data_IF_393678832772
#
_entry.id   IF_393678832772
#
_cell.length_a   1.000
_cell.length_b   1.000
_cell.length_c   1.000
_cell.angle_alpha   90.00
_cell.angle_beta   90.00
_cell.angle_gamma   90.00
#
_symmetry.space_group_name_H-M   'P 1'
#
loop_
_entity.id
_entity.type
_entity.pdbx_description
1 polymer ?
#
# COMPACT_ATOMS: atom_id res chain seq x y z
N UNK A 1 -0.20 43.22 -2.57
CA UNK A 1 0.45 44.29 -3.71
C UNK A 1 1.13 45.12 -3.10
N UNK A 2 1.52 45.69 -1.75
CA UNK A 2 2.80 46.22 -1.76
C UNK A 2 4.38 45.33 -0.86
N UNK A 3 4.05 43.80 -1.35
CA UNK A 3 5.39 43.00 -1.10
C UNK A 3 6.22 42.87 -2.09
N UNK A 4 5.33 43.14 -3.08
CA UNK A 4 6.05 43.04 -4.89
C UNK A 4 7.04 43.78 -4.87
N UNK A 5 6.44 45.10 -4.07
CA UNK A 5 7.18 46.70 -4.56
C UNK A 5 8.51 46.28 -3.61
N UNK A 6 8.56 46.17 -2.52
CA UNK A 6 9.69 45.68 -1.65
C UNK A 6 10.67 44.93 -2.44
N UNK A 7 10.50 43.50 -3.39
CA UNK A 7 11.30 42.88 -3.70
C UNK A 7 11.97 43.16 -5.22
N UNK A 8 11.50 44.30 -5.67
CA UNK A 8 11.94 44.79 -7.05
C UNK A 8 12.85 45.43 -6.72
N UNK A 9 12.94 46.55 -5.31
CA UNK A 9 13.48 47.33 -4.85
C UNK A 9 15.05 46.80 -4.43
N UNK A 10 14.78 45.37 -3.76
CA UNK A 10 16.11 44.85 -3.24
C UNK A 10 16.76 44.28 -4.75
N UNK A 11 16.43 44.29 -5.40
CA UNK A 11 17.05 43.57 -6.76
C UNK A 11 17.88 44.60 -7.49
N UNK A 12 17.14 45.57 -7.73
CA UNK A 12 17.31 46.64 -8.16
C UNK A 12 18.77 47.06 -7.20
N UNK A 13 19.18 47.09 -5.99
CA UNK A 13 19.75 47.56 -5.19
C UNK A 13 21.26 46.30 -5.12
N UNK A 14 20.84 45.34 -4.94
CA UNK A 14 21.71 44.05 -5.23
C UNK A 14 22.59 44.11 -6.44
N UNK A 15 21.58 44.30 -8.04
CA UNK A 15 22.30 45.45 -9.51
C UNK A 15 23.38 45.96 -8.42
N UNK A 16 23.12 47.36 -8.21
CA UNK A 16 23.49 48.21 -8.36
C UNK A 16 25.00 47.95 -7.64
N UNK A 17 24.78 47.16 -6.32
CA UNK A 17 26.26 47.11 -5.23
C UNK A 17 26.71 45.44 -6.16
N UNK A 18 26.32 44.73 -7.31
CA UNK A 18 27.32 44.33 -7.98
C UNK A 18 28.35 44.85 -8.56
N UNK A 19 27.54 45.42 -9.73
CA UNK A 19 28.28 46.86 -10.62
C UNK A 19 29.32 47.34 -9.96
N UNK A 20 28.82 48.06 -8.83
CA UNK A 20 29.96 48.57 -8.03
C UNK A 20 31.11 47.27 -7.73
N UNK A 21 30.81 46.62 -7.07
CA UNK A 21 32.19 45.79 -6.43
C UNK A 21 32.44 45.28 -7.98
N UNK A 22 32.10 45.02 -9.21
CA UNK A 22 33.01 44.64 -10.24
C UNK A 22 33.82 45.59 -10.54
N UNK A 23 33.57 47.07 -10.47
CA UNK A 23 34.13 48.75 -11.01
C UNK A 23 35.33 48.44 -9.82
N UNK A 24 35.11 48.23 -8.78
CA UNK A 24 36.15 48.03 -7.49
C UNK A 24 37.23 46.88 -7.77
N UNK A 25 36.86 45.94 -8.55
CA UNK A 25 38.14 44.96 -8.52
C UNK A 25 38.79 44.67 -9.43
N UNK A 26 38.54 45.86 -9.99
CA UNK A 26 39.49 46.06 -11.63
C UNK A 26 40.57 47.06 -11.16
N UNK A 27 40.76 47.69 -9.71
CA UNK A 27 41.91 48.23 -9.66
C UNK A 27 42.51 47.56 -8.67
N UNK A 28 42.73 46.38 -8.00
CA UNK A 28 43.57 46.31 -6.52
C UNK A 28 44.21 45.01 -7.13
N UNK A 29 45.71 44.85 -7.17
CA UNK A 29 46.13 44.36 -7.93
C UNK A 29 46.47 42.86 -6.00
N UNK A 30 46.40 41.75 -6.47
CA UNK A 30 47.26 40.79 -5.77
C UNK A 30 46.71 40.45 -4.94
N UNK A 31 46.72 40.63 -3.22
CA UNK A 31 46.81 40.86 -2.41
C UNK A 31 45.79 40.96 -0.86
N UNK A 32 44.86 42.25 -1.51
CA UNK A 32 44.31 42.35 -0.69
C UNK A 32 42.55 42.16 -1.00
N UNK A 33 42.67 41.25 -2.35
CA UNK A 33 41.06 40.76 -2.54
C UNK A 33 40.81 39.91 -1.77
N UNK A 34 41.68 39.14 -1.79
CA UNK A 34 40.98 37.96 -0.63
C UNK A 34 40.13 38.15 0.56
N UNK A 35 40.54 39.32 1.08
CA UNK A 35 40.18 40.02 2.49
C UNK A 35 38.76 40.87 1.97
N UNK A 36 38.61 40.98 1.30
CA UNK A 36 37.80 41.91 0.49
C UNK A 36 36.49 41.28 0.15
N UNK A 37 36.37 39.74 -0.67
CA UNK A 37 35.57 38.93 -1.01
C UNK A 37 35.38 38.43 0.60
N UNK A 38 36.06 37.54 0.86
CA UNK A 38 35.72 37.12 2.57
C UNK A 38 34.57 38.16 3.14
N UNK A 39 35.09 39.07 3.67
CA UNK A 39 34.40 40.15 4.06
C UNK A 39 32.54 40.73 3.97
N UNK A 40 32.95 40.49 2.43
CA UNK A 40 31.44 40.53 1.29
C UNK A 40 30.85 39.07 1.56
N UNK A 41 31.30 38.42 1.16
CA UNK A 41 30.65 37.06 1.11
C UNK A 41 29.87 36.55 2.81
N UNK A 42 31.05 37.17 4.11
CA UNK A 42 30.76 37.00 5.72
C UNK A 42 29.31 37.87 5.73
N UNK A 43 29.38 38.99 4.99
CA UNK A 43 28.12 39.81 5.34
C UNK A 43 26.88 39.94 4.63
N UNK A 44 26.63 39.43 3.04
CA UNK A 44 26.03 38.61 2.43
C UNK A 44 25.57 37.70 3.01
N UNK A 45 25.70 36.87 4.06
CA UNK A 45 25.88 35.17 4.70
C UNK A 45 24.91 35.83 5.64
N UNK A 46 25.42 36.68 6.87
CA UNK A 46 24.72 37.59 7.74
C UNK A 46 23.16 37.75 6.97
N UNK A 47 23.25 38.61 6.11
CA UNK A 47 21.27 38.63 5.54
C UNK A 47 20.98 37.39 5.25
N UNK A 48 21.37 36.49 4.51
CA UNK A 48 20.99 35.49 4.56
C UNK A 48 20.91 34.51 5.50
N UNK A 49 21.18 34.68 6.76
CA UNK A 49 20.49 33.78 7.83
C UNK A 49 19.62 34.44 8.95
N UNK A 50 19.43 35.92 8.38
CA UNK A 50 18.03 36.75 8.71
C UNK A 50 16.64 36.22 8.15
N UNK A 51 16.67 35.48 6.77
CA UNK A 51 15.47 35.32 6.66
C UNK A 51 14.55 33.56 7.24
N UNK A 52 13.33 33.73 7.65
CA UNK A 52 12.58 33.18 8.19
C UNK A 52 11.56 32.33 7.39
N UNK A 53 11.48 32.64 6.29
CA UNK A 53 10.94 32.53 5.19
C UNK A 53 11.43 31.23 3.75
N UNK A 54 10.85 29.99 3.88
CA UNK A 54 11.49 28.94 2.66
C UNK A 54 11.24 29.93 1.30
N UNK A 55 10.70 31.14 0.81
CA UNK A 55 11.03 31.64 -0.48
C UNK A 55 12.56 32.43 -0.50
N UNK A 56 12.95 32.98 0.93
CA UNK A 56 14.04 33.87 1.40
C UNK A 56 15.40 32.83 1.12
N UNK A 57 15.19 31.62 1.59
CA UNK A 57 16.85 30.51 1.27
C UNK A 57 16.40 30.16 -0.32
N UNK A 58 15.38 30.24 -0.84
CA UNK A 58 15.54 29.45 -2.62
C UNK A 58 16.04 31.38 -3.03
N UNK A 59 15.89 32.22 -2.66
CA UNK A 59 16.33 33.59 -3.67
C UNK A 59 17.90 33.53 -3.14
N UNK A 60 18.26 33.19 -1.76
CA UNK A 60 19.50 32.92 -0.75
C UNK A 60 20.29 32.00 -2.46
N UNK A 61 20.11 31.31 -2.77
CA UNK A 61 20.84 29.76 -3.42
C UNK A 61 20.55 30.25 -4.81
N UNK A 62 19.18 31.15 -5.22
CA UNK A 62 19.66 31.62 -6.57
C UNK A 62 20.99 32.59 -6.76
N UNK A 63 21.47 33.78 -5.98
CA UNK A 63 22.31 34.60 -5.65
C UNK A 63 23.18 33.93 -5.28
N UNK A 64 23.94 32.94 -4.53
CA UNK A 64 24.78 32.17 -4.28
C UNK A 64 25.05 31.70 -6.04
N UNK A 65 24.33 31.06 -6.84
CA UNK A 65 24.91 31.02 -7.70
C UNK A 65 25.00 31.51 -9.11
N UNK A 66 24.54 33.12 -8.61
CA UNK A 66 24.95 33.80 -9.59
C UNK A 66 26.39 34.86 -9.07
N UNK A 67 27.04 34.65 -7.63
CA UNK A 67 27.97 35.18 -7.67
C UNK A 67 28.93 34.22 -7.78
N UNK A 68 28.96 32.60 -7.95
CA UNK A 68 29.70 31.44 -8.63
C UNK A 68 29.97 32.34 -10.09
N UNK A 69 29.22 32.27 -10.62
CA UNK A 69 29.49 32.73 -11.89
C UNK A 69 29.82 33.62 -12.15
N UNK A 70 29.55 35.00 -11.56
CA UNK A 70 30.20 36.09 -11.82
C UNK A 70 31.82 36.14 -11.62
N UNK A 71 31.92 35.25 -10.31
CA UNK A 71 33.50 35.00 -9.71
C UNK A 71 34.19 33.93 -10.44
N UNK A 72 33.68 33.41 -11.17
CA UNK A 72 34.14 32.39 -12.06
C UNK A 72 34.63 32.97 -13.41
N UNK A 73 34.13 33.85 -13.83
CA UNK A 73 34.18 34.58 -14.84
C UNK A 73 35.65 35.51 -14.84
N UNK A 74 35.97 35.60 -13.22
CA UNK A 74 37.10 36.82 -12.93
C UNK A 74 38.25 36.44 -13.05
N UNK A 75 38.04 35.39 -11.75
CA UNK A 75 39.74 35.43 -10.98
C UNK A 75 40.41 33.80 -11.63
N UNK A 76 39.95 33.24 -12.80
CA UNK A 76 40.74 32.52 -13.29
C UNK A 76 41.37 31.28 -12.73
N UNK A 77 41.18 31.12 -11.90
CA UNK A 77 41.93 29.88 -10.52
C UNK A 77 40.86 29.21 -9.38
N UNK A 78 41.61 28.41 -9.83
CA UNK A 78 40.62 26.92 -8.32
C UNK A 78 40.89 27.63 -6.77
N UNK A 79 41.11 28.38 -6.67
CA UNK A 79 41.13 29.09 -4.65
C UNK A 79 39.89 29.30 -4.49
N UNK A 80 39.08 30.71 -5.22
CA UNK A 80 38.02 30.68 -4.84
C UNK A 80 36.62 29.96 -4.87
N UNK A 81 37.24 28.93 -6.07
CA UNK A 81 36.31 27.50 -5.86
C UNK A 81 36.04 26.94 -4.89
N UNK A 82 37.26 26.43 -4.23
CA UNK A 82 37.48 25.52 -3.14
C UNK A 82 36.94 26.05 -1.49
N UNK A 83 37.20 27.42 -1.37
CA UNK A 83 36.81 28.88 -0.44
C UNK A 83 35.22 28.53 -0.64
N UNK A 84 34.96 28.59 -1.51
CA UNK A 84 33.60 28.08 -1.88
C UNK A 84 32.80 26.83 -1.59
N UNK A 85 33.15 25.50 -1.96
CA UNK A 85 32.91 24.45 -1.74
C UNK A 85 33.39 24.06 -0.30
N UNK A 86 33.95 24.30 0.25
CA UNK A 86 34.03 24.28 2.02
C UNK A 86 33.33 25.02 2.84
N UNK A 87 32.61 26.06 2.54
CA UNK A 87 31.28 26.66 2.56
C UNK A 87 30.00 25.86 2.56
N UNK A 88 29.89 25.12 1.23
CA UNK A 88 29.23 24.28 0.44
C UNK A 88 29.11 22.86 1.90
N UNK A 89 29.85 22.46 2.21
CA UNK A 89 30.06 21.15 2.75
C UNK A 89 29.59 21.32 4.60
N UNK A 90 29.32 22.63 4.74
CA UNK A 90 28.92 23.33 6.04
C UNK A 90 26.97 22.99 5.71
N UNK A 91 26.57 23.28 4.57
CA UNK A 91 25.09 23.24 4.56
C UNK A 91 24.37 22.19 5.03
N UNK A 92 24.94 20.73 4.72
CA UNK A 92 24.25 19.88 5.53
C UNK A 92 23.87 19.57 7.62
N UNK A 93 24.62 20.33 7.70
CA UNK A 93 24.63 20.78 9.01
C UNK A 93 23.93 21.64 9.66
N UNK A 94 23.30 22.82 9.11
CA UNK A 94 22.25 23.36 8.81
C UNK A 94 21.43 23.24 8.34
N UNK A 95 21.17 22.12 7.67
CA UNK A 95 19.90 21.78 7.32
C UNK A 95 19.00 21.36 8.46
N UNK A 96 20.09 20.64 9.16
CA UNK A 96 19.79 19.97 10.35
C UNK A 96 19.17 20.83 11.57
N UNK A 97 19.88 22.17 11.57
CA UNK A 97 19.83 23.39 12.50
C UNK A 97 18.35 23.93 12.56
N UNK A 98 17.74 24.27 11.14
CA UNK A 98 16.62 24.29 10.57
C UNK A 98 15.19 23.63 10.59
N UNK A 99 15.73 22.30 10.19
CA UNK A 99 14.52 21.20 10.32
C UNK A 99 14.32 21.24 12.40
N UNK A 100 15.13 21.72 13.15
CA UNK A 100 15.50 21.16 14.28
C UNK A 100 13.78 22.81 14.68
N UNK A 101 14.59 24.48 13.94
CA UNK A 101 13.81 25.13 14.55
C UNK A 101 11.84 25.08 14.01
N UNK A 102 12.04 24.77 12.67
CA UNK A 102 10.63 24.57 12.00
C UNK A 102 9.65 23.51 12.80
N UNK A 103 10.53 22.80 13.44
CA UNK A 103 9.99 21.67 14.12
C UNK A 103 9.02 21.85 15.40
N UNK A 104 10.23 22.99 16.45
CA UNK A 104 9.63 23.67 17.58
C UNK A 104 8.78 24.83 17.32
N UNK A 105 8.74 25.60 15.93
CA UNK A 105 7.32 26.47 15.99
C UNK A 105 6.44 25.20 15.64
N UNK A 106 5.96 24.38 15.02
CA UNK A 106 4.97 23.59 14.61
C UNK A 106 4.53 23.18 15.91
N UNK A 107 5.44 23.05 17.17
CA UNK A 107 5.11 22.06 18.25
C UNK A 107 4.24 22.97 19.00
N UNK A 108 4.88 24.64 19.04
CA UNK A 108 4.21 25.41 19.44
C UNK A 108 2.92 25.91 19.16
N UNK A 109 2.65 26.06 17.93
CA UNK A 109 1.24 26.40 17.28
C UNK A 109 0.35 25.47 17.60
N UNK A 110 0.94 23.98 17.18
CA UNK A 110 -0.25 22.90 17.68
C UNK A 110 -0.73 22.41 19.09
N UNK A 111 0.45 23.21 20.04
CA UNK A 111 0.14 23.35 21.75
C UNK A 111 -0.98 24.58 22.22
N UNK A 112 -0.61 25.70 21.12
CA UNK A 112 -1.27 26.79 21.26
C UNK A 112 -3.03 26.09 20.81
N UNK A 113 -2.68 25.68 19.29
CA UNK A 113 -4.03 25.00 18.89
C UNK A 113 -4.92 24.17 20.15
N UNK A 114 -4.45 23.08 20.58
CA UNK A 114 -4.69 22.67 21.41
C UNK A 114 -5.40 23.22 23.05
N UNK A 115 -4.37 24.30 23.58
CA UNK A 115 -5.11 25.22 24.34
C UNK A 115 -6.41 26.09 23.95
N UNK A 116 -6.47 26.84 22.40
CA UNK A 116 -7.39 27.45 22.21
C UNK A 116 -9.29 26.25 22.22
N UNK A 117 -8.77 25.15 22.27
CA UNK A 117 -10.03 23.70 22.06
C UNK A 117 -10.40 23.72 22.72
N UNK A 118 -10.02 24.04 24.25
CA UNK A 118 -10.79 23.89 25.71
C UNK A 118 -11.46 24.93 26.48
N UNK A 119 -11.63 26.26 25.68
CA UNK A 119 -12.36 27.42 26.20
C UNK A 119 -13.57 27.63 25.10
N UNK A 120 -14.47 27.26 25.83
CA UNK A 120 -16.45 27.63 25.77
C UNK A 120 -17.01 26.63 24.61
N UNK A 121 -16.77 25.69 24.79
CA UNK A 121 -18.38 24.52 24.16
C UNK A 121 -19.02 24.16 25.45
N UNK A 122 -19.95 24.47 25.67
CA UNK A 122 -20.37 23.44 27.08
C UNK A 122 -20.99 22.31 26.38
N UNK A 123 -20.28 21.39 27.00
CA UNK A 123 -20.75 19.89 26.31
C UNK A 123 -21.49 19.51 26.87
N UNK A 124 -22.37 19.51 26.55
CA UNK A 124 -23.80 18.34 26.64
C UNK A 124 -23.77 17.00 26.61
N UNK A 125 -23.53 16.39 27.95
CA UNK A 125 -23.42 15.09 28.17
C UNK A 125 -24.13 14.44 27.60
N UNK A 126 -23.32 13.75 26.51
CA UNK A 126 -23.78 12.68 25.61
C UNK A 126 -23.99 11.72 26.31
N UNK A 127 -24.44 11.17 27.48
CA UNK A 127 -24.79 9.84 27.93
C UNK A 127 -25.18 9.09 26.82
N UNK A 128 -24.52 8.29 26.34
CA UNK A 128 -24.41 7.40 25.06
C UNK A 128 -23.77 6.14 26.06
N UNK A 129 -24.67 5.77 26.64
CA UNK A 129 -24.57 4.31 27.48
C UNK A 129 -24.40 3.06 26.51
N UNK A 130 -23.96 2.88 25.58
CA UNK A 130 -23.83 1.45 24.71
C UNK A 130 -24.04 0.36 25.56
N UNK A 131 -24.77 -0.46 25.63
CA UNK A 131 -26.00 -1.67 26.47
C UNK A 131 -24.03 -2.74 26.01
N UNK A 132 -23.04 -2.93 26.42
CA UNK A 132 -22.21 -3.93 25.94
C UNK A 132 -22.76 -5.00 26.75
N UNK A 133 -23.18 -6.41 25.71
CA UNK A 133 -23.07 -7.34 25.81
C UNK A 133 -22.07 -7.96 27.20
N UNK A 134 -22.80 -9.06 27.88
CA UNK A 134 -22.13 -9.60 29.00
C UNK A 134 -20.54 -10.76 28.50
N UNK A 135 -20.39 -10.65 28.01
CA UNK A 135 -19.61 -11.43 27.05
C UNK A 135 -18.26 -10.20 26.78
N UNK A 136 -18.40 -9.31 26.31
CA UNK A 136 -17.71 -8.24 26.48
C UNK A 136 -16.68 -7.54 28.16
N UNK A 137 -18.01 -7.60 28.53
CA UNK A 137 -17.45 -6.94 30.35
C UNK A 137 -16.50 -8.11 30.81
N UNK A 138 -17.36 -9.64 30.58
CA UNK A 138 -16.15 -10.58 31.47
C UNK A 138 -15.08 -10.70 30.66
N UNK A 139 -14.68 -10.28 29.37
CA UNK A 139 -13.45 -10.08 29.01
C UNK A 139 -12.50 -8.92 28.98
N UNK A 140 -13.12 -8.01 29.40
CA UNK A 140 -12.76 -6.84 29.79
C UNK A 140 -12.28 -7.44 31.40
N UNK A 141 -12.97 -7.46 32.23
CA UNK A 141 -12.81 -8.41 33.94
C UNK A 141 -11.65 -9.19 33.51
N UNK A 142 -11.77 -10.30 32.70
CA UNK A 142 -10.88 -11.19 32.46
C UNK A 142 -9.30 -10.62 32.30
N UNK A 143 -9.12 -9.66 31.38
CA UNK A 143 -7.92 -8.87 31.41
C UNK A 143 -7.41 -8.23 32.35
N UNK A 144 -8.26 -7.03 32.57
CA UNK A 144 -7.98 -6.93 33.83
C UNK A 144 -7.48 -7.18 35.64
N UNK A 145 -7.97 -8.86 35.41
CA UNK A 145 -7.56 -9.70 36.11
C UNK A 145 -6.30 -10.26 35.84
N UNK A 146 -5.65 -10.54 34.25
CA UNK A 146 -4.74 -10.87 34.10
C UNK A 146 -3.20 -9.80 34.47
N UNK A 147 -3.82 -8.41 34.29
CA UNK A 147 -2.81 -6.98 34.20
C UNK A 147 -2.55 -7.12 36.23
N UNK A 148 -3.65 -7.33 36.68
CA UNK A 148 -3.34 -6.80 37.72
C UNK A 148 -2.42 -8.17 38.90
N UNK A 149 -2.73 -10.26 38.40
CA UNK A 149 -2.11 -10.68 38.40
C UNK A 149 -0.73 -10.64 38.06
N UNK A 150 0.26 -10.11 36.22
CA UNK A 150 1.41 -9.45 36.04
C UNK A 150 1.84 -8.59 37.05
N UNK A 151 1.40 -7.55 37.60
CA UNK A 151 2.02 -6.67 38.63
C UNK A 151 1.64 -7.01 39.49
N UNK A 152 1.41 -7.89 40.65
CA UNK A 152 1.81 -8.54 41.75
C UNK A 152 2.68 -9.70 41.62
N UNK A 153 2.69 -10.35 40.45
CA UNK A 153 3.85 -11.00 40.08
C UNK A 153 5.09 -10.34 40.48
N UNK A 154 5.25 -9.21 39.20
CA UNK A 154 6.15 -8.14 39.29
C UNK A 154 6.44 -7.70 40.54
N UNK A 155 5.74 -7.02 41.67
CA UNK A 155 5.85 -6.66 42.96
C UNK A 155 7.05 -7.75 43.60
N UNK A 156 6.17 -8.78 43.32
CA UNK A 156 6.90 -9.97 44.20
C UNK A 156 8.65 -10.25 43.48
N UNK A 157 8.27 -10.39 42.90
CA UNK A 157 9.65 -10.43 42.08
C UNK A 157 10.71 -9.49 42.34
N UNK A 158 10.19 -8.20 42.07
CA UNK A 158 11.52 -7.10 42.77
C UNK A 158 11.54 -6.92 43.99
N UNK A 159 10.96 -7.24 44.89
CA UNK A 159 11.39 -8.03 46.61
C UNK A 159 12.05 -9.16 46.65
N UNK A 160 12.26 -10.31 45.62
CA UNK A 160 12.97 -11.42 45.89
C UNK A 160 14.33 -11.31 45.45
N UNK A 161 14.19 -10.02 44.78
CA UNK A 161 16.27 -10.23 44.01
C UNK A 161 16.60 -8.70 43.91
N UNK A 162 16.89 -8.18 44.00
CA UNK A 162 17.57 -6.24 43.29
C UNK A 162 18.27 -6.37 42.08
N UNK A 163 18.82 -7.39 42.28
CA UNK A 163 20.05 -7.46 41.33
C UNK A 163 19.67 -7.94 39.61
N UNK A 164 18.10 -8.34 39.75
CA UNK A 164 17.56 -8.78 38.44
C UNK A 164 16.80 -8.27 37.71
N UNK A 165 16.88 -6.88 38.22
CA UNK A 165 15.92 -6.20 37.37
C UNK A 165 15.33 -5.59 36.52
N UNK A 166 16.52 -5.89 35.40
CA UNK A 166 17.08 -5.29 34.25
C UNK A 166 16.35 -6.21 33.57
N UNK A 167 16.65 -8.04 34.02
CA UNK A 167 15.78 -9.08 32.94
C UNK A 167 14.11 -9.01 33.15
N UNK A 168 13.41 -9.01 34.27
CA UNK A 168 12.85 -8.95 34.53
C UNK A 168 11.50 -7.90 33.93
N UNK A 169 12.49 -6.55 34.32
CA UNK A 169 12.19 -5.61 33.18
C UNK A 169 11.85 -5.43 31.52
N UNK A 170 12.52 -6.23 31.11
CA UNK A 170 12.63 -6.34 29.81
C UNK A 170 11.74 -7.59 29.67
N UNK A 171 11.15 -8.82 30.39
CA UNK A 171 10.32 -9.64 30.22
C UNK A 171 8.75 -8.77 30.56
N UNK A 172 8.44 -8.11 31.16
CA UNK A 172 7.62 -7.30 31.46
C UNK A 172 7.36 -6.14 30.40
N UNK A 173 8.33 -5.58 30.01
CA UNK A 173 8.18 -4.42 28.66
C UNK A 173 7.96 -5.18 27.73
N UNK A 174 8.16 -6.95 27.52
CA UNK A 174 8.00 -7.88 25.98
C UNK A 174 6.55 -8.26 26.21
N UNK A 175 6.17 -8.75 27.32
CA UNK A 175 4.05 -8.93 27.66
C UNK A 175 3.49 -7.81 27.54
N UNK A 176 4.23 -6.40 27.83
CA UNK A 176 3.05 -5.71 27.64
C UNK A 176 3.03 -4.81 26.21
N UNK A 177 4.46 -5.13 25.21
CA UNK A 177 4.35 -5.01 23.91
C UNK A 177 3.30 -5.82 23.78
N UNK A 178 3.25 -7.18 23.80
CA UNK A 178 1.96 -8.10 22.98
C UNK A 178 0.89 -7.98 23.45
N UNK A 179 0.74 -7.35 24.48
CA UNK A 179 -1.01 -7.51 24.82
C UNK A 179 -1.78 -5.92 24.09
N UNK A 180 -0.10 -5.01 23.97
CA UNK A 180 -1.35 -3.33 23.11
C UNK A 180 -0.95 -4.12 22.19
N UNK A 181 -0.39 -5.26 20.72
CA UNK A 181 -0.23 -5.63 19.63
C UNK A 181 -1.40 -5.77 18.75
N UNK A 182 -2.34 -6.49 20.03
CA UNK A 182 -3.66 -6.65 19.02
C UNK A 182 -4.88 -5.64 18.36
N UNK A 183 -4.32 -4.19 18.56
CA UNK A 183 -5.59 -3.62 17.99
C UNK A 183 -4.16 -2.02 17.71
N UNK A 184 -4.50 -1.63 16.86
CA UNK A 184 -3.84 -0.58 16.08
C UNK A 184 -2.48 -0.07 16.10
N UNK A 185 -1.61 -0.41 15.18
CA UNK A 185 -1.05 0.50 14.55
C UNK A 185 -0.36 1.63 14.98
N UNK A 186 0.26 1.43 16.10
CA UNK A 186 1.72 2.20 16.49
C UNK A 186 2.81 1.38 16.14
N UNK A 187 3.71 2.34 15.20
CA UNK A 187 4.78 2.11 14.46
C UNK A 187 5.73 2.10 15.58
N UNK A 188 6.85 1.72 15.93
CA UNK A 188 8.09 1.60 16.63
C UNK A 188 8.52 2.50 16.63
N UNK A 189 8.60 3.30 18.23
CA UNK A 189 9.74 3.88 18.17
C UNK A 189 11.00 3.75 18.25
N UNK A 190 11.61 2.37 17.60
CA UNK A 190 13.54 2.72 17.45
C UNK A 190 13.43 3.46 16.12
N UNK A 191 14.43 4.19 16.29
CA UNK A 191 15.14 5.24 15.60
C UNK A 191 15.60 4.70 14.45
N UNK A 192 15.10 3.57 13.71
CA UNK A 192 15.90 2.92 12.84
C UNK A 192 14.67 3.60 11.27
N UNK A 193 15.34 3.81 10.19
CA UNK A 193 14.47 4.31 9.50
C UNK A 193 13.64 3.36 8.88
N UNK A 194 11.97 3.94 8.53
CA UNK A 194 11.08 3.14 8.00
C UNK A 194 11.58 2.39 7.05
N UNK A 195 12.27 2.21 5.85
CA UNK A 195 11.98 1.17 4.88
C UNK A 195 13.42 0.01 5.69
N UNK A 196 14.40 0.51 6.46
CA UNK A 196 14.83 -1.04 6.99
C UNK A 196 14.01 -1.79 7.52
N UNK A 197 12.90 -1.02 8.53
CA UNK A 197 12.12 -2.03 9.41
C UNK A 197 10.87 -2.49 8.38
N UNK A 198 10.97 -2.12 7.07
CA UNK A 198 10.19 -2.90 5.98
C UNK A 198 10.83 -3.80 5.32
N UNK A 199 11.91 -3.08 5.34
CA UNK A 199 12.85 -4.55 4.74
C UNK A 199 13.21 -5.81 5.13
N UNK A 200 13.67 -5.28 6.48
CA UNK A 200 13.64 -6.56 7.55
C UNK A 200 12.09 -7.59 8.32
N UNK A 201 11.11 -6.81 8.07
CA UNK A 201 9.43 -7.53 7.65
C UNK A 201 9.28 -8.65 6.70
N UNK A 202 9.67 -7.71 5.29
CA UNK A 202 9.54 -8.30 4.05
C UNK A 202 10.62 -9.86 4.02
N UNK A 203 11.48 -9.78 5.08
CA UNK A 203 12.72 -10.73 4.91
C UNK A 203 12.01 -12.15 5.66
N UNK A 204 11.36 -11.53 6.73
CA UNK A 204 11.21 -12.19 8.03
C UNK A 204 9.74 -12.91 7.56
N UNK A 205 9.07 -12.44 6.65
CA UNK A 205 7.63 -12.95 5.95
C UNK A 205 8.16 -14.02 5.05
N UNK A 206 9.39 -13.54 4.46
CA UNK A 206 9.79 -14.80 3.29
C UNK A 206 10.56 -15.39 3.98
N UNK A 207 11.42 -15.61 4.54
CA UNK A 207 11.75 -16.93 5.20
C UNK A 207 10.45 -17.52 6.37
N UNK A 208 9.58 -16.97 6.20
CA UNK A 208 8.52 -17.84 7.01
C UNK A 208 7.68 -18.88 5.57
N UNK A 209 7.41 -17.91 4.70
CA UNK A 209 6.90 -18.60 3.54
C UNK A 209 7.92 -20.24 2.97
N UNK A 210 9.06 -19.85 2.99
CA UNK A 210 10.21 -21.03 2.43
C UNK A 210 10.15 -22.03 3.68
N UNK A 211 10.12 -21.67 5.04
CA UNK A 211 10.14 -22.68 6.22
C UNK A 211 8.76 -23.30 5.82
N UNK A 212 7.59 -22.61 5.57
CA UNK A 212 6.17 -23.34 5.39
C UNK A 212 6.14 -24.49 4.54
N UNK A 213 6.94 -23.98 3.38
CA UNK A 213 6.73 -24.69 2.27
C UNK A 213 7.90 -25.96 2.35
N UNK A 214 9.17 -25.99 2.73
CA UNK A 214 9.64 -26.79 2.84
C UNK A 214 9.33 -27.46 4.02
N UNK A 215 8.84 -27.50 5.25
CA UNK A 215 7.92 -28.32 5.93
C UNK A 215 6.60 -29.33 5.07
N UNK A 216 5.89 -28.42 4.33
CA UNK A 216 5.07 -29.48 3.38
C UNK A 216 5.84 -30.23 2.30
N UNK A 217 7.04 -29.44 1.60
CA UNK A 217 7.24 -31.24 0.93
C UNK A 217 7.85 -32.17 1.96
N UNK A 218 8.70 -31.78 3.35
CA UNK A 218 8.94 -32.81 3.79
C UNK A 218 8.05 -33.83 4.68
N UNK A 219 6.59 -33.28 4.51
CA UNK A 219 5.29 -33.83 4.65
C UNK A 219 5.03 -34.77 4.09
N UNK A 220 5.27 -34.02 2.55
CA UNK A 220 4.76 -35.13 1.18
C UNK A 220 5.74 -35.67 0.86
N UNK A 221 7.16 -35.73 1.13
CA UNK A 221 8.49 -36.67 1.03
C UNK A 221 7.99 -37.87 1.94
N UNK A 222 7.70 -37.55 2.91
CA UNK A 222 7.56 -38.88 4.48
C UNK A 222 6.27 -39.74 4.12
N UNK A 223 4.98 -38.78 3.87
CA UNK A 223 4.09 -39.49 3.14
C UNK A 223 4.22 -40.82 1.91
N UNK A 224 4.99 -40.32 0.80
CA UNK A 224 5.18 -40.27 -0.44
C UNK A 224 6.43 -41.77 -0.18
N UNK A 225 6.81 -41.80 1.53
CA UNK A 225 7.97 -43.13 1.58
C UNK A 225 6.98 -43.90 2.13
N UNK A 226 6.28 -44.57 0.64
CA UNK A 226 5.83 -45.76 0.57
C UNK A 226 7.01 -47.16 1.37
N UNK A 227 6.50 -47.00 2.52
CA UNK A 227 7.59 -48.78 3.29
C UNK A 227 6.73 -49.83 3.01
N UNK A 228 6.75 -50.34 1.30
CA UNK A 228 6.18 -51.79 1.04
C UNK A 228 6.53 -52.39 2.24
N UNK A 229 5.15 -52.72 3.33
CA UNK A 229 5.60 -54.28 4.27
C UNK A 229 5.86 -55.47 3.18
N UNK A 230 7.04 -55.86 3.09
CA UNK A 230 7.62 -56.86 1.55
C UNK A 230 7.39 -57.83 2.87
N UNK A 231 6.48 -58.51 2.51
CA UNK A 231 5.77 -59.96 3.51
C UNK A 231 6.75 -60.36 2.78
N UNK A 232 8.40 -60.99 3.32
CA UNK A 232 9.34 -61.46 3.13
C UNK A 232 8.62 -62.89 3.27
N UNK A 233 7.88 -63.91 2.06
CA UNK A 233 7.74 -65.04 1.88
C UNK A 233 9.03 -65.90 1.57
N UNK A 234 9.75 -66.49 2.26
CA UNK A 234 11.00 -66.96 1.73
C UNK A 234 10.45 -68.32 0.56
N UNK A 235 11.14 -67.68 -0.72
CA UNK A 235 11.73 -68.70 -1.67
C UNK A 235 11.06 -69.60 -1.81
N UNK A 236 10.31 -69.66 -3.04
CA UNK A 236 10.17 -70.97 -3.82
C UNK A 236 10.06 -70.75 -5.17
N UNK A 237 11.28 -69.77 -5.97
CA UNK A 237 11.20 -70.00 -7.55
C UNK A 237 12.89 -70.36 -7.36
N UNK A 238 13.03 -71.32 -8.12
CA UNK A 238 13.10 -72.93 -9.24
C UNK A 238 13.94 -71.57 -9.96
N UNK A 239 15.05 -71.54 -10.41
CA UNK A 239 15.96 -71.63 -11.71
C UNK A 239 14.83 -72.59 -12.81
N UNK A 240 14.89 -72.03 -13.81
CA UNK A 240 14.75 -72.76 -15.06
C UNK A 240 15.38 -71.38 -16.10
N UNK A 241 16.02 -72.02 -16.73
CA UNK A 241 16.63 -71.20 -17.84
C UNK A 241 15.29 -71.08 -18.73
N UNK A 242 15.17 -70.70 -19.39
CA UNK A 242 15.71 -70.91 -21.10
C UNK A 242 15.21 -69.66 -22.22
N UNK A 243 15.90 -69.82 -23.47
CA UNK A 243 15.32 -69.42 -24.91
C UNK A 243 15.56 -67.56 -24.85
N UNK A 244 16.47 -67.20 -25.60
CA UNK A 244 16.21 -65.76 -26.16
C UNK A 244 15.34 -66.18 -27.12
N UNK A 245 14.33 -64.72 -26.83
CA UNK A 245 14.01 -64.40 -28.27
C UNK A 245 13.67 -62.79 -28.23
N UNK A 246 13.55 -61.83 -29.12
CA UNK A 246 14.32 -60.41 -29.49
C UNK A 246 12.29 -60.13 -29.41
N UNK A 247 12.14 -59.24 -28.32
CA UNK A 247 10.90 -58.37 -27.97
C UNK A 247 10.79 -57.51 -27.52
N UNK A 248 11.88 -56.35 -28.53
CA UNK A 248 12.58 -55.15 -27.93
C UNK A 248 11.22 -54.72 -28.81
N UNK A 249 10.87 -54.71 -29.78
CA UNK A 249 9.82 -53.36 -30.66
C UNK A 249 8.53 -53.28 -29.74
N UNK A 250 7.55 -54.55 -29.66
CA UNK A 250 6.41 -54.13 -28.90
C UNK A 250 6.37 -53.84 -27.51
N UNK A 251 7.09 -53.72 -26.50
CA UNK A 251 6.87 -53.49 -25.01
C UNK A 251 7.51 -51.52 -25.32
N UNK A 252 7.94 -51.23 -26.04
CA UNK A 252 8.33 -49.88 -26.40
C UNK A 252 6.44 -49.39 -26.79
N UNK A 253 6.20 -49.65 -27.60
CA UNK A 253 4.93 -49.26 -28.43
C UNK A 253 3.30 -49.69 -27.51
N UNK A 254 4.20 -50.94 -26.74
CA UNK A 254 2.60 -51.11 -25.62
C UNK A 254 2.99 -49.82 -24.66
N UNK A 255 3.81 -49.68 -24.08
CA UNK A 255 3.91 -48.77 -22.83
C UNK A 255 3.77 -46.99 -23.79
N UNK A 256 3.65 -46.88 -24.84
CA UNK A 256 3.57 -45.43 -25.65
C UNK A 256 2.31 -45.53 -25.80
N UNK A 257 1.36 -46.58 -26.10
CA UNK A 257 -0.51 -46.85 -25.69
C UNK A 257 -0.62 -46.66 -24.31
N UNK A 258 -0.09 -47.10 -23.25
CA UNK A 258 -0.50 -46.60 -22.24
C UNK A 258 -0.24 -45.29 -21.61
N UNK A 259 0.72 -44.87 -22.08
CA UNK A 259 0.78 -43.27 -22.09
C UNK A 259 -0.06 -42.34 -22.38
N UNK A 260 -0.67 -42.80 -23.79
CA UNK A 260 -1.22 -41.76 -24.35
C UNK A 260 -2.64 -42.33 -24.50
N UNK A 261 -3.58 -43.56 -23.33
CA UNK A 261 -4.66 -42.99 -23.03
C UNK A 261 -4.72 -42.20 -22.14
N UNK A 262 -5.75 -41.26 -22.38
CA UNK A 262 -6.06 -40.17 -21.41
C UNK A 262 -6.74 -40.76 -20.16
N UNK A 263 -5.94 -41.31 -19.10
CA UNK A 263 -6.05 -41.64 -17.78
C UNK A 263 -6.98 -41.05 -17.25
N UNK A 264 -9.18 -41.09 -17.02
CA UNK A 264 -9.82 -41.03 -16.26
C UNK A 264 -9.24 -40.60 -15.50
N UNK A 265 -9.09 -39.34 -15.01
CA UNK A 265 -8.77 -38.92 -13.56
C UNK A 265 -10.18 -38.81 -13.41
N UNK A 266 -10.60 -39.42 -12.07
CA UNK A 266 -11.57 -39.33 -11.44
C UNK A 266 -12.13 -37.71 -11.09
N UNK A 267 -12.82 -37.68 -11.77
CA UNK A 267 -13.06 -36.05 -11.87
C UNK A 267 -13.25 -35.46 -10.16
N UNK A 268 -13.68 -36.40 -9.34
CA UNK A 268 -14.37 -36.20 -7.77
C UNK A 268 -13.53 -37.45 -6.44
N UNK A 269 -12.49 -36.72 -6.88
CA UNK A 269 -12.04 -37.70 -4.82
C UNK A 269 -13.53 -37.56 -4.04
N UNK A 270 -14.26 -38.65 -3.70
CA UNK A 270 -15.41 -38.83 -2.90
C UNK A 270 -15.16 -38.33 -1.87
N UNK A 271 -15.80 -37.59 -1.32
CA UNK A 271 -16.17 -36.76 -0.06
C UNK A 271 -15.65 -37.62 1.36
N UNK A 272 -15.21 -37.31 2.28
CA UNK A 272 -15.19 -38.55 3.30
C UNK A 272 -16.49 -39.13 3.38
N UNK A 273 -17.47 -38.22 3.82
CA UNK A 273 -18.95 -39.17 4.00
C UNK A 273 -19.02 -39.38 2.91
N UNK A 274 -18.99 -39.40 1.45
CA UNK A 274 -19.74 -40.10 0.24
C UNK A 274 -18.74 -41.66 0.53
N UNK A 275 -17.59 -41.78 1.39
CA UNK A 275 -16.97 -43.13 1.41
C UNK A 275 -17.08 -44.03 2.71
N UNK A 276 -17.87 -42.99 4.32
CA UNK A 276 -18.40 -43.57 4.62
C UNK A 276 -19.00 -44.31 4.61
N UNK A 277 -20.34 -43.63 3.50
CA UNK A 277 -21.96 -44.08 3.01
C UNK A 277 -21.68 -45.21 2.40
N UNK A 278 -20.16 -45.45 1.31
CA UNK A 278 -20.18 -46.71 0.36
C UNK A 278 -19.86 -48.01 1.50
N UNK A 279 -19.01 -47.64 2.91
CA UNK A 279 -18.36 -48.14 3.65
C UNK A 279 -19.85 -48.74 4.80
N UNK A 280 -20.49 -48.42 4.78
CA UNK A 280 -21.61 -48.87 5.25
C UNK A 280 -22.41 -50.09 5.46
N UNK A 281 -21.70 -50.87 6.10
CA UNK A 281 -22.22 -52.34 5.55
C UNK A 281 -23.59 -52.72 5.78
N UNK A 282 -24.10 -51.46 6.99
CA UNK A 282 -25.71 -51.66 7.64
C UNK A 282 -26.41 -51.78 6.71
N UNK A 283 -27.03 -53.21 6.04
CA UNK A 283 -28.11 -53.21 4.86
C UNK A 283 -29.23 -53.63 5.90
N UNK A 284 -30.03 -53.24 6.94
CA UNK A 284 -31.03 -53.73 7.40
C UNK A 284 -31.63 -54.61 7.25
N UNK A 285 -32.03 -55.32 7.34
CA UNK A 285 -33.03 -56.51 7.25
C UNK A 285 -34.30 -56.24 7.13
N UNK A 286 -34.99 -55.43 6.93
CA UNK A 286 -36.00 -55.16 7.51
C UNK A 286 -37.24 -56.36 6.82
N UNK A 287 -37.46 -57.25 7.54
CA UNK A 287 -38.02 -58.12 7.49
C UNK A 287 -39.35 -57.86 7.32
N UNK A 288 -38.93 -58.17 5.76
CA UNK A 288 -40.42 -58.19 5.19
C UNK A 288 -41.45 -59.58 5.29
N UNK A 289 -41.59 -59.95 6.80
CA UNK A 289 -42.18 -60.91 6.68
C UNK A 289 -44.13 -60.58 6.86
N UNK A 290 -44.46 -61.07 6.13
CA UNK A 290 -45.88 -61.54 5.90
C UNK A 290 -46.55 -60.42 5.81
N UNK A 291 -47.29 -60.00 4.70
CA UNK A 291 -48.37 -60.22 4.06
C UNK A 291 -48.88 -60.57 2.38
N UNK A 292 -49.63 -61.40 2.02
CA UNK A 292 -50.62 -60.93 1.40
C UNK A 292 -50.30 -59.80 -0.55
N UNK A 293 -50.21 -60.77 -1.06
CA UNK A 293 -50.88 -60.18 -2.73
C UNK A 293 -51.07 -59.17 -2.20
N UNK A 294 -50.52 -57.68 -2.62
CA UNK A 294 -50.31 -56.27 -3.04
C UNK A 294 -51.62 -56.38 -4.13
N UNK A 295 -53.07 -55.91 -3.77
CA UNK A 295 -53.46 -54.88 -4.47
C UNK A 295 -52.84 -53.87 -4.50
N UNK A 296 -53.09 -52.85 -5.64
CA UNK A 296 -52.13 -51.90 -6.11
C UNK A 296 -52.74 -50.55 -5.33
N UNK A 297 -51.17 -50.25 -4.33
CA UNK A 297 -51.69 -49.58 -3.52
C UNK A 297 -51.95 -48.24 -3.90
N UNK A 298 -53.40 -48.03 -3.72
CA UNK A 298 -53.66 -46.87 -4.14
C UNK A 298 -53.15 -45.64 -3.22
N UNK A 299 -52.76 -44.65 -4.09
CA UNK A 299 -51.67 -43.70 -3.49
C UNK A 299 -52.31 -42.78 -2.12
N UNK A 300 -51.91 -43.47 -1.22
CA UNK A 300 -52.18 -42.41 0.22
C UNK A 300 -52.75 -41.11 0.23
N UNK A 301 -53.72 -40.94 0.11
CA UNK A 301 -54.05 -39.46 -0.10
C UNK A 301 -53.10 -38.52 0.01
N UNK A 302 -52.52 -37.32 -0.91
CA UNK A 302 -52.21 -36.22 -0.20
C UNK A 302 -52.43 -35.67 0.59
N UNK A 303 -51.53 -35.10 1.26
CA UNK A 303 -52.25 -33.88 2.62
C UNK A 303 -52.38 -32.87 2.25
N UNK A 304 -53.58 -31.89 2.38
CA UNK A 304 -53.81 -30.50 1.80
C UNK A 304 -52.84 -29.52 1.76
N UNK A 305 -52.19 -29.65 0.44
CA UNK A 305 -50.99 -28.38 0.89
C UNK A 305 -49.79 -29.16 0.40
N UNK A 306 -49.86 -30.36 -0.36
CA UNK A 306 -48.61 -31.18 -0.73
C UNK A 306 -47.83 -30.73 -1.67
N UNK A 307 -48.93 -30.40 -2.96
CA UNK A 307 -48.68 -29.55 -4.05
C UNK A 307 -47.81 -28.66 -4.17
N UNK A 308 -48.63 -27.15 -2.83
CA UNK A 308 -47.97 -26.02 -2.91
C UNK A 308 -46.26 -26.16 -2.51
N UNK A 309 -46.41 -27.60 -0.90
CA UNK A 309 -44.93 -27.40 -0.47
C UNK A 309 -44.01 -27.22 -1.44
N UNK A 310 -44.69 -28.84 -2.60
CA UNK A 310 -43.34 -29.33 -3.30
C UNK A 310 -42.95 -28.11 -4.31
N UNK A 311 -43.61 -27.39 -4.79
CA UNK A 311 -43.38 -26.20 -5.78
C UNK A 311 -42.85 -25.13 -4.98
N UNK A 312 -42.75 -25.03 -3.96
CA UNK A 312 -41.93 -24.17 -2.69
C UNK A 312 -40.65 -24.60 -3.28
N UNK A 313 -40.69 -26.43 -2.81
CA UNK A 313 -39.18 -27.07 -3.11
C UNK A 313 -38.49 -26.50 -4.27
N UNK A 314 -39.42 -26.83 -5.42
CA UNK A 314 -39.26 -27.03 -6.40
C UNK A 314 -38.50 -25.61 -6.85
N UNK A 315 -39.01 -24.42 -6.64
CA UNK A 315 -38.69 -23.19 -7.18
C UNK A 315 -37.27 -22.54 -6.00
N UNK A 316 -37.19 -22.83 -4.39
CA UNK A 316 -35.66 -23.02 -4.24
C UNK A 316 -34.72 -23.53 -4.86
N UNK A 317 -34.95 -24.70 -5.68
CA UNK A 317 -34.08 -25.86 -6.28
C UNK A 317 -33.62 -24.71 -7.60
N UNK A 318 -33.93 -24.70 -8.11
CA UNK A 318 -34.21 -23.10 -9.09
C UNK A 318 -33.07 -22.10 -9.49
N UNK A 319 -33.73 -21.51 -8.26
CA UNK A 319 -32.89 -20.07 -7.69
C UNK A 319 -31.82 -20.80 -7.16
N UNK A 320 -31.93 -21.71 -6.73
CA UNK A 320 -30.11 -22.23 -6.59
C UNK A 320 -28.77 -22.54 -7.16
N UNK A 321 -29.91 -23.25 -8.28
CA UNK A 321 -29.01 -23.26 -9.60
C UNK A 321 -28.69 -22.33 -10.42
N UNK A 322 -29.71 -21.21 -10.11
CA UNK A 322 -29.49 -19.72 -11.29
C UNK A 322 -28.77 -19.06 -10.49
N UNK A 323 -28.22 -19.25 -9.25
CA UNK A 323 -27.30 -18.55 -8.80
C UNK A 323 -25.88 -19.24 -8.66
N UNK A 324 -25.47 -20.66 -8.56
CA UNK A 324 -24.37 -21.41 -9.09
C UNK A 324 -24.22 -21.48 -10.14
N UNK A 325 -24.76 -20.91 -11.41
CA UNK A 325 -24.44 -20.73 -12.61
C UNK A 325 -23.75 -19.02 -12.94
N UNK A 326 -24.80 -18.26 -12.35
CA UNK A 326 -24.14 -17.16 -12.03
C UNK A 326 -22.75 -16.85 -11.48
N UNK A 327 -22.53 -17.75 -10.19
CA UNK A 327 -21.39 -17.64 -9.60
C UNK A 327 -20.28 -18.00 -10.52
N UNK A 328 -20.30 -19.61 -11.21
CA UNK A 328 -19.73 -19.96 -12.28
C UNK A 328 -19.01 -19.30 -13.71
N UNK A 329 -20.15 -18.03 -14.42
CA UNK A 329 -20.13 -17.50 -15.15
C UNK A 329 -19.13 -16.38 -14.27
N UNK A 330 -19.42 -15.49 -13.39
CA UNK A 330 -18.43 -14.66 -12.67
C UNK A 330 -17.13 -15.61 -12.62
N UNK A 331 -17.13 -16.49 -11.91
CA UNK A 331 -15.28 -16.98 -11.30
C UNK A 331 -15.04 -17.39 -12.90
N UNK A 332 -15.30 -17.79 -14.43
CA UNK A 332 -14.70 -17.90 -15.64
C UNK A 332 -14.28 -16.31 -15.74
N UNK A 333 -15.49 -15.60 -15.80
CA UNK A 333 -14.68 -14.04 -16.05
C UNK A 333 -13.86 -13.53 -15.32
N UNK A 334 -13.68 -13.65 -14.29
CA UNK A 334 -12.59 -13.34 -12.94
C UNK A 334 -11.27 -13.93 -13.63
N UNK A 335 -11.11 -15.93 -14.11
CA UNK A 335 -10.01 -16.48 -14.54
C UNK A 335 -9.69 -16.14 -16.00
N UNK A 336 -10.57 -15.62 -17.05
CA UNK A 336 -10.19 -15.18 -17.65
C UNK A 336 -9.53 -13.90 -18.00
N UNK A 337 -10.21 -12.94 -17.08
CA UNK A 337 -8.78 -11.66 -16.72
C UNK A 337 -7.95 -11.55 -15.90
N UNK A 338 -7.92 -12.92 -15.14
CA UNK A 338 -6.40 -13.47 -14.21
C UNK A 338 -5.49 -14.27 -15.28
N UNK A 339 -5.96 -14.44 -16.10
CA UNK A 339 -4.83 -15.66 -17.24
C UNK A 339 -4.73 -14.93 -18.30
N UNK A 340 -5.55 -13.54 -18.76
CA UNK A 340 -4.45 -12.48 -19.63
C UNK A 340 -3.37 -12.17 -19.17
N UNK A 341 -2.32 -12.47 -20.02
CA UNK A 341 -1.16 -12.40 -19.16
C UNK A 341 -0.60 -10.98 -18.26
N UNK A 342 -0.45 -10.94 -17.33
CA UNK A 342 -0.38 -9.52 -16.74
C UNK A 342 0.90 -9.03 -17.71
N UNK A 343 0.34 -8.04 -18.45
CA UNK A 343 1.51 -7.48 -19.24
C UNK A 343 2.43 -7.02 -18.62
N UNK A 344 4.01 -7.52 -18.04
CA UNK A 344 4.47 -6.78 -17.17
C UNK A 344 4.51 -5.14 -17.47
N UNK A 345 4.39 -4.26 -16.46
CA UNK A 345 4.26 -2.87 -16.38
C UNK A 345 5.54 -2.61 -17.07
N UNK A 346 5.27 -2.60 -18.91
CA UNK A 346 5.98 -2.18 -19.49
C UNK A 346 6.21 -0.50 -19.08
N UNK A 347 7.21 -0.73 -18.79
CA UNK A 347 7.94 1.26 -18.79
C UNK A 347 7.94 1.29 -20.46
N UNK A 348 6.73 1.05 -20.75
CA UNK A 348 6.66 1.78 -22.45
C UNK A 348 6.30 3.14 -22.11
N UNK A 349 7.39 3.79 -20.87
CA UNK A 349 7.58 4.84 -21.26
C UNK A 349 7.80 5.94 -22.53
N UNK A 350 8.04 5.07 -23.48
CA UNK A 350 8.24 5.63 -24.93
C UNK A 350 6.65 5.72 -25.60
N UNK A 351 6.31 4.51 -25.59
CA UNK A 351 4.85 4.49 -26.29
C UNK A 351 4.02 5.44 -25.31
N UNK A 352 4.18 5.37 -24.17
CA UNK A 352 3.34 6.55 -23.15
C UNK A 352 3.37 7.92 -23.14
N UNK A 353 5.09 8.13 -23.59
CA UNK A 353 5.51 9.84 -24.07
C UNK A 353 5.32 9.80 -25.23
N UNK A 354 5.20 9.25 -26.39
CA UNK A 354 4.65 9.26 -27.74
C UNK A 354 3.20 10.06 -27.90
N UNK A 355 2.43 8.87 -27.23
CA UNK A 355 1.14 9.34 -26.77
C UNK A 355 0.94 10.77 -25.96
N UNK A 356 1.78 11.09 -25.20
CA UNK A 356 1.26 12.14 -23.92
C UNK A 356 2.25 13.54 -25.19
N UNK A 357 3.01 13.07 -26.01
CA UNK A 357 3.79 13.76 -27.29
C UNK A 357 2.77 14.65 -28.08
N UNK A 358 2.15 13.24 -28.49
CA UNK A 358 0.73 13.62 -29.77
C UNK A 358 -0.07 14.17 -29.36
N UNK A 359 -0.46 13.90 -27.75
CA UNK A 359 -1.61 14.49 -27.23
C UNK A 359 -0.60 16.22 -27.36
N UNK A 360 -2.01 16.95 -27.93
CA UNK A 360 -1.93 18.61 -27.94
C UNK A 360 -1.60 19.46 -26.42
N UNK A 361 -0.64 20.29 -26.72
CA UNK A 361 -0.64 20.68 -25.32
C UNK A 361 -1.89 21.33 -25.04
N UNK A 362 -2.12 21.39 -23.57
CA UNK A 362 -3.25 21.65 -23.27
C UNK A 362 -3.14 23.32 -23.19
N UNK A 363 -4.46 24.17 -23.60
CA UNK A 363 -4.90 25.51 -23.94
C UNK A 363 -4.62 25.95 -22.67
N UNK A 364 -5.06 25.76 -21.74
CA UNK A 364 -5.30 26.26 -20.22
C UNK A 364 -5.50 25.29 -19.08
N UNK A 365 -4.53 25.63 -18.20
CA UNK A 365 -4.60 25.03 -16.86
C UNK A 365 -5.58 25.77 -16.06
N UNK A 366 -6.55 24.89 -15.36
CA UNK A 366 -7.53 25.79 -14.40
C UNK A 366 -7.25 25.11 -13.12
N UNK A 367 -6.74 25.58 -12.03
CA UNK A 367 -6.38 25.24 -10.46
C UNK A 367 -7.96 25.37 -9.67
N UNK A 368 -8.47 24.64 -9.25
CA UNK A 368 -9.94 23.73 -8.88
C UNK A 368 -9.22 24.15 -6.76
N UNK A 369 -10.18 24.83 -6.27
CA UNK A 369 -10.08 24.88 -4.99
C UNK A 369 -10.59 23.82 -4.24
N UNK A 370 -10.26 22.59 -3.81
CA UNK A 370 -11.28 21.64 -3.20
C UNK A 370 -11.53 21.64 -1.71
N UNK A 371 -10.97 22.17 -1.27
CA UNK A 371 -11.05 22.53 0.52
C UNK A 371 -9.69 23.41 0.87
N UNK A 372 -9.45 23.32 2.36
CA UNK A 372 -8.25 23.92 2.98
C UNK A 372 -7.27 23.22 2.84
N UNK A 373 -6.03 23.81 2.09
CA UNK A 373 -4.69 23.14 1.54
C UNK A 373 -5.13 21.71 1.01
N UNK A 374 -5.64 21.53 -0.15
CA UNK A 374 -6.09 20.92 -1.12
C UNK A 374 -6.46 21.67 -2.62
N UNK A 375 -5.62 21.67 -3.47
CA UNK A 375 -5.64 21.74 -5.28
C UNK A 375 -5.97 21.18 -6.22
N UNK A 376 -6.64 20.96 -6.77
CA UNK A 376 -6.76 20.28 -8.47
C UNK A 376 -6.58 20.77 -9.64
N UNK A 377 -5.35 20.58 -10.55
CA UNK A 377 -5.17 21.21 -11.56
C UNK A 377 -5.93 20.62 -12.61
N UNK A 378 -6.48 21.21 -13.79
CA UNK A 378 -7.50 20.44 -14.61
C UNK A 378 -6.44 21.45 -16.11
N UNK A 379 -6.19 20.33 -16.94
CA UNK A 379 -6.13 20.58 -18.24
C UNK A 379 -6.47 20.98 -19.34
N UNK A 380 -6.84 21.89 -20.03
CA UNK A 380 -8.34 22.61 -20.71
C UNK A 380 -7.97 22.39 -22.67
N UNK A 381 -8.14 21.15 -23.27
CA UNK A 381 -7.88 20.88 -24.50
C UNK A 381 -9.38 21.53 -25.64
N UNK A 382 -8.57 22.18 -26.81
CA UNK A 382 -9.37 22.35 -27.82
C UNK A 382 -10.58 20.78 -28.44
N UNK A 383 -12.30 21.41 -27.94
CA UNK A 383 -12.89 20.22 -28.43
C UNK A 383 -13.34 19.31 -26.84
N UNK A 384 -12.58 19.29 -25.99
CA UNK A 384 -13.02 18.90 -24.83
C UNK A 384 -14.29 19.44 -24.52
N UNK A 385 -15.50 18.63 -23.94
CA UNK A 385 -16.74 18.75 -23.36
C UNK A 385 -16.57 19.58 -22.03
N UNK A 386 -17.20 20.51 -21.38
CA UNK A 386 -16.94 20.94 -20.15
C UNK A 386 -17.55 20.00 -18.98
N UNK A 387 -18.67 19.26 -19.35
CA UNK A 387 -19.52 17.99 -18.90
C UNK A 387 -18.49 16.95 -17.73
N UNK A 388 -18.07 16.58 -18.98
CA UNK A 388 -17.73 15.17 -19.13
C UNK A 388 -16.14 15.19 -18.13
N UNK A 389 -15.59 16.82 -18.46
CA UNK A 389 -14.51 17.36 -17.66
C UNK A 389 -14.58 17.02 -16.28
N UNK A 390 -15.73 17.85 -15.65
CA UNK A 390 -16.15 18.50 -14.56
C UNK A 390 -16.49 16.93 -14.06
N UNK A 391 -17.16 16.10 -14.53
CA UNK A 391 -17.97 14.53 -14.37
C UNK A 391 -16.17 13.79 -13.68
N UNK A 392 -15.28 13.80 -14.99
CA UNK A 392 -14.00 13.13 -14.67
C UNK A 392 -13.24 13.54 -13.10
N UNK A 393 -13.48 14.50 -13.28
CA UNK A 393 -12.71 15.25 -12.57
C UNK A 393 -13.80 15.17 -10.42
N UNK A 394 -14.85 15.21 -10.81
CA UNK A 394 -15.81 15.06 -9.59
C UNK A 394 -15.62 13.90 -8.99
N UNK A 395 -15.35 12.34 -10.09
CA UNK A 395 -15.07 11.03 -9.86
C UNK A 395 -13.68 10.71 -9.16
N UNK A 396 -12.88 11.95 -9.50
CA UNK A 396 -11.18 11.56 -9.24
C UNK A 396 -11.40 12.42 -7.65
N UNK A 397 -11.92 12.81 -7.62
CA UNK A 397 -11.63 13.60 -6.01
C UNK A 397 -12.89 13.54 -4.92
N UNK A 398 -14.03 12.73 -5.44
CA UNK A 398 -15.11 12.40 -4.74
C UNK A 398 -16.17 13.70 -4.89
N UNK A 399 -16.23 14.34 -5.78
CA UNK A 399 -16.60 16.10 -5.54
C UNK A 399 -18.97 15.16 -5.66
N UNK A 400 -19.66 16.31 -5.03
CA UNK A 400 -20.99 15.81 -5.17
C UNK A 400 -21.24 16.67 -6.46
N UNK A 401 -22.42 15.86 -6.82
CA UNK A 401 -23.32 16.53 -7.82
C UNK A 401 -23.40 18.28 -8.24
N UNK A 402 -23.83 18.75 -7.20
CA UNK A 402 -23.97 20.16 -7.18
C UNK A 402 -22.61 20.95 -7.47
N UNK A 403 -21.30 20.06 -7.12
CA UNK A 403 -20.40 20.89 -6.99
C UNK A 403 -19.45 21.01 -8.59
N UNK A 404 -20.25 19.18 -9.13
CA UNK A 404 -19.69 18.93 -10.48
C UNK A 404 -20.41 19.90 -11.53
N UNK A 405 -21.56 20.32 -11.28
CA UNK A 405 -23.06 21.37 -12.32
C UNK A 405 -22.03 22.74 -11.84
N UNK A 406 -21.72 23.05 -10.94
CA UNK A 406 -20.92 24.52 -10.51
C UNK A 406 -19.63 24.36 -11.78
N UNK A 407 -18.66 23.59 -11.55
CA UNK A 407 -17.18 23.32 -12.24
C UNK A 407 -17.72 23.03 -13.45
N UNK A 408 -18.55 22.74 -14.13
CA UNK A 408 -18.98 22.67 -15.38
C UNK A 408 -19.23 23.90 -15.99
N UNK A 409 -20.22 24.62 -15.45
CA UNK A 409 -20.56 26.11 -15.94
C UNK A 409 -19.41 26.71 -15.55
N UNK A 410 -18.33 26.85 -14.65
CA UNK A 410 -16.86 27.54 -14.92
C UNK A 410 -16.03 27.16 -15.87
N UNK A 411 -16.18 26.12 -16.13
CA UNK A 411 -15.17 25.34 -17.47
C UNK A 411 -15.63 26.07 -18.42
N UNK A 412 -16.81 26.13 -18.95
CA UNK A 412 -17.27 26.54 -19.77
C UNK A 412 -17.28 27.79 -20.41
N UNK A 413 -17.23 28.86 -19.16
CA UNK A 413 -17.05 30.35 -19.15
C UNK A 413 -15.75 30.32 -19.40
N UNK A 414 -14.54 29.67 -18.88
CA UNK A 414 -13.52 30.12 -19.21
C UNK A 414 -12.75 29.52 -20.86
N UNK A 415 -13.52 28.51 -21.25
CA UNK A 415 -13.21 27.40 -22.83
C UNK A 415 -13.87 29.03 -23.56
N UNK A 416 -15.26 29.49 -23.22
CA UNK A 416 -15.46 30.88 -24.05
C UNK A 416 -14.59 31.77 -24.27
N UNK A 417 -14.38 32.14 -23.05
CA UNK A 417 -12.92 32.96 -23.14
C UNK A 417 -11.75 33.15 -23.50
N UNK A 418 -11.18 32.09 -23.53
CA UNK A 418 -9.92 31.96 -24.27
C UNK A 418 -9.91 31.79 -25.71
N UNK A 419 -11.30 30.90 -26.25
CA UNK A 419 -11.25 30.42 -27.29
C UNK A 419 -11.73 31.81 -28.25
N UNK A 420 -12.57 33.15 -27.35
CA UNK A 420 -12.50 34.15 -28.41
C UNK A 420 -11.29 35.04 -28.30
N UNK A 421 -10.21 35.02 -27.33
CA UNK A 421 -8.98 35.96 -27.28
C UNK A 421 -8.51 35.19 -28.60
N UNK A 422 -8.41 34.00 -28.86
CA UNK A 422 -7.34 32.89 -29.79
C UNK A 422 -7.62 33.70 -31.31
N UNK A 423 -9.27 33.90 -31.29
CA UNK A 423 -9.80 34.10 -32.75
C UNK A 423 -9.66 35.97 -33.15
N UNK A 424 -9.42 36.40 -31.96
CA UNK A 424 -9.49 37.96 -31.69
C UNK A 424 -7.35 38.30 -32.31
N UNK A 425 -7.02 37.15 -32.14
CA UNK A 425 -5.40 37.12 -32.96
C UNK A 425 -4.98 37.28 -34.25
N UNK A 426 -5.72 36.00 -34.64
CA UNK A 426 -5.82 36.23 -35.74
C UNK A 426 -6.73 36.91 -37.12
N UNK A 427 -6.97 38.04 -36.35
CA UNK A 427 -7.74 38.77 -37.16
C UNK A 427 -6.95 40.03 -37.24
#
# INVERSE_FOLDING_TARGET
>A
MLELGFLRSAEAHAKKMASAMASAVSGVTGIAVSSAVSSVAARVWAALVGFETVEGVLHARKLLGFLRRALSVHTGGATAVEALESERARLPLYRLSFAYKTTHHVREDVAEAANRKSGADEDKECTFAPKINERSSSLEEARQAAVERARAAAITAAEADPANFHEAAAELAAAAAFAHSAGGGKLPRSGVPRYLALYDHARTMESRITRDRLDKEAKEQAELSFKPKLVTNPSTYSTASDSARPMGAKRFEHLNSLASKPRKIPTRVPSYEEQQLAECTFKPTVFTHGRRASLPAQPAARPAGYEQAVERLRKVQEDKKAREMEEEEAALRRAAQAAMPARPFAFATEERQAEREARPAPLLFMDVNLGPGRTGRIGLHEGDDPRELAANFAKAYGLDASVEAKLAGLIERHLQEVVADLYHEVA
#
